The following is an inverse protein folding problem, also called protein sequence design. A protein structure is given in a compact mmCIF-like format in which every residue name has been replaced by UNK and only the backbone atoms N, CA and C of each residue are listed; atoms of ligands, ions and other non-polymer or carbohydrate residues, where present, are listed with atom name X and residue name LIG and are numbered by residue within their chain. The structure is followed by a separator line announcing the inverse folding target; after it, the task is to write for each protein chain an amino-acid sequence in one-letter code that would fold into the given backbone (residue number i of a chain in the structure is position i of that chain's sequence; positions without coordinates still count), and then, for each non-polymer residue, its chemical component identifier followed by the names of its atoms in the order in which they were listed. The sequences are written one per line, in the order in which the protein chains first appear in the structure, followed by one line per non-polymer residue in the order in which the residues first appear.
data_IF_968951768592
#
_entry.id   IF_968951768592
#
_cell.length_a   1.000
_cell.length_b   1.000
_cell.length_c   1.000
_cell.angle_alpha   90.00
_cell.angle_beta   90.00
_cell.angle_gamma   90.00
#
_symmetry.space_group_name_H-M   'P 1'
#
loop_
_entity.id
_entity.type
_entity.pdbx_description
1 polymer ?
#
# COMPACT_ATOMS: atom_id res chain seq x y z
N UNK A 1 -9.95 14.46 -26.07
CA UNK A 1 -9.39 15.06 -24.78
C UNK A 1 -8.64 13.85 -24.35
N UNK A 2 -7.14 14.04 -24.15
CA UNK A 2 -5.86 13.47 -23.58
C UNK A 2 -6.08 13.45 -22.09
N UNK A 3 -6.23 11.77 -21.56
CA UNK A 3 -6.91 11.44 -20.41
C UNK A 3 -5.26 11.62 -19.78
N UNK A 4 -4.68 12.50 -19.45
CA UNK A 4 -3.49 12.75 -17.78
C UNK A 4 -4.36 12.17 -16.63
N UNK A 5 -3.56 10.75 -17.00
CA UNK A 5 -3.62 9.74 -15.28
C UNK A 5 -2.52 10.34 -14.40
N UNK A 6 -2.50 10.40 -13.56
CA UNK A 6 -1.30 10.69 -12.20
C UNK A 6 -1.31 9.23 -11.60
N UNK A 7 0.02 8.93 -11.31
CA UNK A 7 0.71 7.93 -10.61
C UNK A 7 1.76 7.60 -9.42
N UNK A 8 0.76 8.04 -8.21
CA UNK A 8 1.80 8.11 -7.46
C UNK A 8 1.64 6.71 -6.61
N UNK A 9 2.82 6.13 -7.41
CA UNK A 9 2.81 4.37 -6.74
C UNK A 9 4.11 3.78 -6.16
N UNK A 10 4.14 4.11 -4.71
CA UNK A 10 5.11 4.04 -3.79
C UNK A 10 5.22 2.82 -3.07
N UNK A 11 6.44 1.63 -3.22
CA UNK A 11 6.36 0.71 -2.94
C UNK A 11 7.22 0.29 -2.39
N UNK A 12 7.97 -0.64 -1.21
CA UNK A 12 8.93 -0.60 -0.35
C UNK A 12 10.32 -1.16 -0.70
N UNK A 13 10.97 -1.57 0.42
CA UNK A 13 12.88 -1.61 0.20
C UNK A 13 12.33 -3.34 -0.14
N UNK A 14 13.18 -4.02 -0.72
CA UNK A 14 14.05 -5.28 -0.32
C UNK A 14 15.41 -5.19 -0.41
N UNK A 15 16.20 -5.23 0.32
CA UNK A 15 17.49 -5.62 0.22
C UNK A 15 18.22 -6.74 -0.93
N UNK A 16 18.59 -6.71 -1.91
CA UNK A 16 20.05 -6.23 -1.89
C UNK A 16 20.78 -5.58 -3.01
N UNK A 17 19.40 -4.78 -3.86
CA UNK A 17 20.32 -4.25 -4.98
C UNK A 17 20.20 -2.49 -5.23
N UNK A 18 20.58 -1.66 -4.94
CA UNK A 18 20.29 -0.09 -4.64
C UNK A 18 20.38 0.70 -5.66
N UNK A 19 19.65 -0.27 -6.83
CA UNK A 19 19.33 0.71 -8.49
C UNK A 19 17.79 0.74 -8.49
N UNK A 20 16.88 -0.29 -8.13
CA UNK A 20 15.15 0.00 -8.33
C UNK A 20 14.55 -0.16 -6.60
N UNK A 21 13.78 0.87 -6.87
CA UNK A 21 13.07 0.94 -5.85
C UNK A 21 11.29 1.20 -5.91
N UNK A 22 11.10 0.88 -7.36
CA UNK A 22 9.72 0.41 -7.58
C UNK A 22 9.76 -1.12 -8.27
N UNK A 23 8.85 -2.27 -8.06
CA UNK A 23 9.03 -3.25 -8.61
C UNK A 23 8.92 -2.81 -10.32
N UNK A 24 10.32 -2.78 -10.71
CA UNK A 24 10.17 -2.18 -12.53
C UNK A 24 9.32 -3.32 -13.28
N UNK A 25 8.48 -2.83 -14.05
CA UNK A 25 7.64 -3.95 -15.25
C UNK A 25 8.52 -5.02 -15.82
N UNK A 26 9.87 -4.72 -16.47
CA UNK A 26 10.87 -5.63 -16.39
C UNK A 26 10.65 -6.92 -15.48
N UNK A 27 10.38 -6.67 -14.10
CA UNK A 27 10.31 -8.23 -12.91
C UNK A 27 9.45 -8.43 -12.89
N UNK A 28 7.98 -7.77 -13.54
CA UNK A 28 6.85 -8.62 -13.47
C UNK A 28 6.41 -10.03 -13.99
N UNK A 29 5.46 -10.71 -13.80
CA UNK A 29 5.45 -12.05 -14.40
C UNK A 29 5.39 -11.49 -15.43
N UNK A 30 5.39 -12.51 -16.48
CA UNK A 30 5.27 -12.88 -17.90
C UNK A 30 6.17 -11.14 -19.06
N UNK A 31 6.80 -10.23 -18.04
CA UNK A 31 7.61 -9.71 -18.79
C UNK A 31 8.11 -9.73 -19.74
N UNK A 32 9.16 -10.45 -20.41
CA UNK A 32 9.26 -10.51 -22.20
C UNK A 32 8.78 -10.57 -22.80
N UNK A 33 7.39 -11.16 -22.89
CA UNK A 33 6.61 -11.43 -23.81
C UNK A 33 5.66 -9.94 -23.36
N UNK A 34 5.45 -9.28 -22.12
CA UNK A 34 4.95 -8.10 -22.15
C UNK A 34 5.41 -6.76 -22.64
N UNK A 35 7.06 -6.84 -22.64
CA UNK A 35 7.76 -5.82 -23.40
C UNK A 35 7.71 -6.22 -24.65
N UNK A 36 7.66 -7.19 -25.82
CA UNK A 36 7.81 -7.46 -26.69
C UNK A 36 6.67 -7.01 -27.22
N UNK A 37 5.51 -6.63 -26.93
CA UNK A 37 4.26 -6.45 -27.42
C UNK A 37 3.66 -4.79 -26.75
N UNK A 38 4.64 -3.93 -26.19
CA UNK A 38 4.47 -2.42 -25.66
C UNK A 38 4.57 -1.83 -26.41
N UNK A 39 4.16 -1.82 -27.44
CA UNK A 39 4.15 -0.99 -28.43
C UNK A 39 2.48 -0.01 -28.59
N UNK A 40 3.03 1.19 -27.72
CA UNK A 40 1.73 2.01 -27.20
C UNK A 40 2.07 3.29 -27.32
N UNK A 41 2.19 4.13 -28.54
CA UNK A 41 2.80 5.28 -28.47
C UNK A 41 1.50 6.36 -28.35
N UNK A 42 0.74 6.10 -27.70
CA UNK A 42 -0.44 6.98 -27.10
C UNK A 42 -0.46 6.77 -25.45
N UNK A 43 0.14 5.99 -25.24
CA UNK A 43 0.53 5.67 -23.92
C UNK A 43 1.64 6.33 -23.19
N UNK A 44 1.98 7.41 -22.66
CA UNK A 44 3.72 7.98 -22.28
C UNK A 44 3.77 8.05 -20.85
N UNK A 45 4.81 7.60 -20.24
CA UNK A 45 5.16 8.34 -18.90
C UNK A 45 6.16 9.28 -19.07
N UNK A 46 6.41 10.17 -17.66
CA UNK A 46 6.88 10.95 -16.85
C UNK A 46 7.63 10.81 -15.25
N UNK A 47 8.81 10.13 -15.33
CA UNK A 47 9.20 9.82 -13.94
C UNK A 47 9.86 11.02 -13.41
N UNK A 48 9.36 11.36 -12.45
CA UNK A 48 10.15 12.41 -11.39
C UNK A 48 11.67 11.87 -11.07
N UNK A 49 12.15 12.59 -10.96
CA UNK A 49 13.91 12.33 -10.43
C UNK A 49 13.68 12.59 -8.73
N UNK A 50 14.11 11.21 -8.09
CA UNK A 50 13.63 11.13 -6.86
C UNK A 50 14.62 12.99 -6.27
N UNK A 51 13.99 13.56 -5.55
CA UNK A 51 15.01 14.43 -5.16
C UNK A 51 13.68 14.86 -3.87
N UNK A 52 14.78 15.11 -2.23
CA UNK A 52 13.63 15.55 -1.38
C UNK A 52 14.47 17.07 -1.47
N UNK A 53 12.74 18.17 -0.39
CA UNK A 53 13.12 19.19 -0.78
C UNK A 53 12.77 19.84 0.48
N UNK A 54 13.11 21.09 0.96
CA UNK A 54 12.99 21.49 2.23
C UNK A 54 11.64 22.60 2.53
N UNK A 55 11.33 22.77 1.04
CA UNK A 55 10.34 23.56 0.71
C UNK A 55 9.45 23.20 -0.51
N UNK A 56 8.57 23.44 -1.19
CA UNK A 56 7.90 22.97 -2.14
C UNK A 56 8.58 23.56 -3.85
N UNK A 57 9.31 23.02 -4.42
CA UNK A 57 9.94 23.16 -5.40
C UNK A 57 8.53 23.38 -6.32
N UNK A 58 8.96 24.57 -7.33
CA UNK A 58 8.05 24.62 -8.73
C UNK A 58 8.23 24.07 -10.14
N UNK A 59 9.29 22.98 -10.26
CA UNK A 59 9.90 22.50 -10.97
C UNK A 59 10.79 21.44 -10.51
N UNK A 60 10.76 20.01 -11.52
CA UNK A 60 11.24 19.10 -11.38
C UNK A 60 11.58 18.20 -12.46
N UNK A 61 13.35 17.22 -11.98
CA UNK A 61 13.82 16.66 -13.53
C UNK A 61 12.94 15.76 -14.06
N UNK A 62 12.60 15.26 -15.24
CA UNK A 62 11.97 14.43 -15.82
C UNK A 62 12.10 14.17 -17.51
N UNK A 63 11.33 13.72 -17.73
CA UNK A 63 11.14 13.82 -19.49
C UNK A 63 10.01 12.82 -19.64
N UNK A 64 9.41 13.16 -20.87
CA UNK A 64 7.92 12.24 -21.36
C UNK A 64 8.51 11.39 -21.97
N UNK A 65 8.37 9.83 -22.23
CA UNK A 65 9.04 9.15 -23.42
C UNK A 65 7.39 8.01 -23.81
N UNK A 66 7.25 8.05 -24.97
CA UNK A 66 6.15 7.03 -25.26
C UNK A 66 6.29 5.35 -25.05
N UNK A 67 5.52 4.56 -24.54
CA UNK A 67 5.33 3.36 -24.41
C UNK A 67 5.93 2.35 -25.50
N UNK A 68 7.20 1.72 -25.68
CA UNK A 68 7.51 0.92 -27.01
C UNK A 68 8.92 -0.04 -25.90
N UNK A 69 8.91 -1.11 -27.14
CA UNK A 69 10.12 -2.34 -25.92
C UNK A 69 11.05 -1.50 -25.38
N UNK A 70 11.51 -0.43 -25.81
CA UNK A 70 12.85 -0.08 -25.62
C UNK A 70 12.68 0.58 -24.09
N UNK A 71 11.79 1.19 -24.28
CA UNK A 71 11.60 2.13 -22.84
C UNK A 71 10.99 1.66 -21.84
N UNK A 72 9.81 0.49 -21.72
CA UNK A 72 8.56 0.33 -21.52
C UNK A 72 9.51 -0.37 -19.54
N UNK A 73 10.98 -0.70 -20.02
CA UNK A 73 11.37 -1.15 -18.59
C UNK A 73 11.25 -0.94 -17.31
N UNK A 74 11.31 -0.01 -17.05
CA UNK A 74 11.94 0.69 -15.70
C UNK A 74 10.39 1.40 -15.53
N UNK A 75 9.50 1.46 -16.27
CA UNK A 75 8.30 2.05 -15.74
C UNK A 75 7.35 1.34 -14.26
N UNK A 76 6.48 2.03 -13.52
CA UNK A 76 5.76 1.22 -13.01
C UNK A 76 5.19 -0.07 -13.47
N UNK A 77 5.57 -1.01 -12.94
CA UNK A 77 4.18 -2.35 -13.43
C UNK A 77 2.59 -2.36 -13.37
N UNK A 78 2.20 -1.69 -12.39
CA UNK A 78 0.97 -1.47 -11.72
C UNK A 78 0.60 -0.19 -13.04
N UNK A 79 1.08 0.86 -12.74
CA UNK A 79 1.02 1.22 -14.59
C UNK A 79 0.52 1.36 -15.35
N UNK A 80 1.69 0.40 -15.87
CA UNK A 80 1.89 -0.05 -17.34
C UNK A 80 0.48 -0.83 -17.53
N UNK A 81 0.33 -1.60 -16.42
CA UNK A 81 -0.66 -2.86 -16.89
C UNK A 81 -1.97 -1.94 -16.65
N UNK A 82 -2.74 -1.13 -15.81
CA UNK A 82 -3.67 0.33 -16.08
C UNK A 82 -3.64 1.03 -16.81
N UNK A 83 -2.83 1.75 -17.25
CA UNK A 83 -2.65 2.53 -18.55
C UNK A 83 -3.16 1.55 -20.18
N UNK A 84 -2.39 0.73 -20.03
CA UNK A 84 -3.22 -0.41 -20.71
C UNK A 84 -4.25 -0.76 -21.39
N UNK A 85 -4.95 -0.79 -20.19
CA UNK A 85 -6.49 -1.55 -20.14
C UNK A 85 -6.87 -0.12 -20.46
N UNK A 86 -7.03 0.94 -19.88
CA UNK A 86 -7.62 1.95 -20.13
C UNK A 86 -7.75 2.84 -21.43
N UNK A 87 -6.37 2.70 -21.87
CA UNK A 87 -6.32 3.01 -23.52
C UNK A 87 -7.00 1.82 -24.26
N UNK A 88 -6.95 0.68 -24.10
CA UNK A 88 -7.49 -0.40 -24.98
C UNK A 88 -9.01 -0.26 -24.89
N UNK A 89 -9.40 0.40 -23.32
CA UNK A 89 -10.82 0.37 -23.23
C UNK A 89 -11.52 1.46 -23.47
N UNK A 90 -10.81 2.66 -23.94
CA UNK A 90 -11.19 3.95 -23.94
C UNK A 90 -11.32 4.68 -25.40
N UNK A 91 -10.17 3.97 -25.96
CA UNK A 91 -9.38 4.71 -27.42
C UNK A 91 -8.78 6.08 -27.43
N UNK A 92 -8.61 6.15 -26.04
CA UNK A 92 -7.55 7.62 -26.08
C UNK A 92 -5.97 7.68 -25.34
N UNK A 93 -5.50 8.41 -25.68
CA UNK A 93 -4.02 9.08 -25.18
C UNK A 93 -4.12 8.81 -23.89
N UNK A 94 -3.55 7.85 -23.09
CA UNK A 94 -3.00 8.13 -21.82
C UNK A 94 -1.79 8.97 -21.09
N UNK A 95 -1.72 9.55 -20.27
CA UNK A 95 -0.03 10.13 -20.01
C UNK A 95 -0.29 9.54 -18.42
N UNK A 96 1.06 9.18 -17.66
CA UNK A 96 1.06 8.50 -16.90
C UNK A 96 2.33 9.37 -15.75
N UNK A 97 2.28 10.33 -15.29
CA UNK A 97 3.08 11.36 -14.19
C UNK A 97 3.25 10.26 -13.11
N UNK A 98 5.13 9.63 -13.30
CA UNK A 98 5.38 8.62 -11.43
C UNK A 98 6.01 9.35 -11.11
N UNK A 99 5.14 9.67 -9.69
CA UNK A 99 6.35 10.40 -8.35
C UNK A 99 6.57 9.17 -7.63
N UNK A 100 7.23 8.19 -7.44
CA UNK A 100 7.63 7.30 -6.56
C UNK A 100 9.05 7.41 -5.83
N UNK A 101 9.21 7.06 -4.46
CA UNK A 101 10.08 7.00 -3.21
C UNK A 101 10.08 5.68 -2.34
N UNK A 102 10.52 4.35 -2.86
CA UNK A 102 10.10 3.18 -1.59
C UNK A 102 10.47 3.02 -0.39
N UNK A 103 9.72 2.91 0.14
CA UNK A 103 10.02 2.62 2.20
C UNK A 103 9.43 3.96 2.63
N UNK A 104 9.05 5.30 2.01
CA UNK A 104 8.99 6.75 2.40
C UNK A 104 7.64 6.42 3.25
N UNK A 105 7.68 7.30 4.19
CA UNK A 105 6.34 7.24 5.02
C UNK A 105 5.50 8.21 4.80
N UNK A 106 4.25 8.05 5.26
CA UNK A 106 3.06 8.40 4.49
C UNK A 106 3.38 10.48 4.39
N UNK A 107 3.64 10.60 5.90
CA UNK A 107 4.11 12.45 5.74
C UNK A 107 4.88 12.73 5.35
N UNK A 108 5.83 12.36 4.76
CA UNK A 108 6.80 12.50 3.80
C UNK A 108 6.48 13.04 2.38
N UNK A 109 5.21 12.72 2.40
CA UNK A 109 4.52 12.91 1.02
C UNK A 109 3.04 13.97 1.02
N UNK A 110 2.94 14.04 2.78
CA UNK A 110 1.96 15.26 2.96
C UNK A 110 2.90 16.74 3.14
N UNK A 111 2.13 17.81 2.48
CA UNK A 111 2.55 19.03 2.56
C UNK A 111 2.92 19.44 4.37
N UNK A 112 3.47 20.36 4.49
CA UNK A 112 4.23 20.63 5.60
C UNK A 112 2.79 21.28 6.58
N UNK A 113 1.84 22.01 5.80
CA UNK A 113 0.74 22.95 6.07
C UNK A 113 0.00 22.14 6.82
N UNK A 114 -0.55 20.74 5.92
CA UNK A 114 -1.74 20.01 5.93
C UNK A 114 -1.30 19.10 7.33
N UNK A 115 0.12 18.98 7.51
CA UNK A 115 0.27 18.33 8.79
C UNK A 115 0.29 19.02 9.71
N UNK A 116 0.90 20.23 9.76
CA UNK A 116 0.44 21.23 10.96
C UNK A 116 -0.88 21.76 11.28
N UNK A 117 -2.11 21.34 10.44
CA UNK A 117 -3.32 21.84 10.94
C UNK A 117 -4.34 20.55 11.58
N UNK A 118 -3.58 19.40 11.62
CA UNK A 118 -3.51 18.02 12.21
C UNK A 118 -2.96 18.22 13.83
N UNK A 119 -3.75 18.45 14.73
CA UNK A 119 -3.25 18.42 16.21
C UNK A 119 -2.69 17.31 16.55
N UNK A 120 -3.66 16.11 15.87
CA UNK A 120 -2.96 14.63 16.09
C UNK A 120 -2.10 14.23 15.44
N UNK A 121 -1.63 15.25 14.97
CA UNK A 121 -0.24 14.35 13.68
C UNK A 121 0.61 15.34 14.83
N UNK A 122 0.57 15.26 15.44
CA UNK A 122 2.03 16.80 16.36
C UNK A 122 2.81 15.80 17.14
N UNK A 123 2.96 14.67 17.81
CA UNK A 123 3.31 13.94 18.67
C UNK A 123 4.49 13.27 17.18
N UNK A 124 3.88 13.23 15.82
CA UNK A 124 4.90 12.41 14.77
C UNK A 124 5.96 13.56 14.68
N UNK A 125 5.34 15.16 14.73
CA UNK A 125 6.40 16.18 14.10
C UNK A 125 7.30 16.59 15.46
N UNK A 126 6.49 16.73 16.51
CA UNK A 126 7.78 16.50 17.52
C UNK A 126 8.64 15.65 17.43
N UNK A 127 8.47 13.98 17.57
CA UNK A 127 9.23 12.96 17.21
C UNK A 127 10.32 13.35 16.47
N UNK A 128 10.23 13.96 14.94
CA UNK A 128 11.36 13.94 13.83
C UNK A 128 11.95 15.10 14.46
N UNK A 129 11.61 16.23 15.51
CA UNK A 129 11.86 17.22 16.12
C UNK A 129 13.36 17.02 16.82
N UNK A 130 12.98 15.82 17.49
CA UNK A 130 13.90 15.33 19.06
C UNK A 130 15.00 14.21 18.01
N UNK A 131 14.48 13.67 16.91
CA UNK A 131 15.33 12.79 16.07
C UNK A 131 16.31 13.68 15.61
N UNK A 132 15.94 14.80 15.38
CA UNK A 132 17.38 16.08 14.50
C UNK A 132 17.89 16.72 15.65
N UNK A 133 17.55 17.05 17.19
CA UNK A 133 18.45 17.29 17.88
C UNK A 133 19.47 16.74 18.62
N UNK A 134 18.99 15.09 18.60
CA UNK A 134 19.41 14.07 19.24
C UNK A 134 20.54 13.46 18.20
N UNK A 135 20.57 13.80 16.88
CA UNK A 135 21.70 12.98 16.25
C UNK A 135 22.74 14.34 16.18
N UNK A 136 23.81 14.20 16.59
CA UNK A 136 25.48 13.94 16.77
C UNK A 136 26.08 13.64 15.38
N UNK A 137 26.34 14.51 14.39
CA UNK A 137 27.33 13.51 13.04
C UNK A 137 28.81 13.42 13.53
N UNK A 138 29.17 14.08 14.60
CA UNK A 138 30.55 13.82 15.26
C UNK A 138 30.81 12.08 15.53
N UNK A 139 29.67 12.09 16.54
CA UNK A 139 29.70 10.72 17.52
C UNK A 139 29.31 10.06 16.37
N UNK A 140 28.24 10.37 15.50
CA UNK A 140 28.16 9.47 14.50
C UNK A 140 29.08 8.73 13.43
N UNK A 141 29.94 9.62 13.34
CA UNK A 141 31.04 9.70 12.29
C UNK A 141 32.06 8.37 13.40
N UNK A 142 32.18 8.76 14.50
CA UNK A 142 33.65 8.28 15.51
C UNK A 142 32.89 6.80 15.66
N UNK A 143 31.45 6.57 16.00
CA UNK A 143 31.13 5.70 16.33
C UNK A 143 31.17 4.29 14.62
N UNK A 144 30.78 5.09 13.88
CA UNK A 144 31.57 4.48 12.63
C UNK A 144 32.57 3.86 12.09
N UNK A 145 33.52 5.01 12.59
CA UNK A 145 34.92 4.58 12.49
C UNK A 145 35.29 3.19 13.34
N UNK A 146 34.97 3.25 14.59
CA UNK A 146 34.86 2.30 15.94
C UNK A 146 34.63 0.89 14.95
N UNK A 147 33.24 0.81 14.75
CA UNK A 147 32.60 -0.22 13.69
C UNK A 147 33.45 -0.65 13.14
N UNK A 148 33.84 -0.07 11.83
CA UNK A 148 34.62 -0.48 10.72
C UNK A 148 35.64 -1.22 11.19
N UNK A 149 36.46 -0.60 12.49
CA UNK A 149 38.03 -1.37 12.52
C UNK A 149 37.42 -2.64 13.35
N UNK A 150 36.43 -3.10 14.19
CA UNK A 150 36.20 -3.82 14.67
C UNK A 150 35.98 -4.44 13.33
N UNK A 151 34.90 -4.31 12.54
CA UNK A 151 34.76 -5.47 11.22
C UNK A 151 35.60 -5.74 10.78
N UNK A 152 36.86 -4.90 10.03
CA UNK A 152 37.94 -5.07 9.48
C UNK A 152 38.82 -6.43 10.13
N UNK A 153 38.86 -5.99 11.64
CA UNK A 153 39.49 -7.55 12.40
C UNK A 153 38.89 -8.59 12.04
N UNK A 154 37.22 -8.81 12.67
CA UNK A 154 36.24 -9.59 12.48
C UNK A 154 36.26 -10.36 11.07
N UNK A 155 36.55 -9.68 9.89
CA UNK A 155 37.10 -9.88 8.54
C UNK A 155 37.83 -10.90 8.54
N UNK A 156 39.33 -10.56 8.84
CA UNK A 156 40.69 -10.97 8.83
C UNK A 156 40.66 -12.82 9.93
N UNK A 157 39.60 -12.51 10.87
CA UNK A 157 39.52 -13.66 11.67
C UNK A 157 38.91 -14.64 11.12
N UNK A 158 37.74 -14.28 10.05
CA UNK A 158 36.84 -14.70 9.15
C UNK A 158 37.31 -16.00 8.37
N UNK A 159 38.39 -15.12 7.11
CA UNK A 159 39.57 -15.56 6.39
C UNK A 159 40.20 -16.75 7.21
N UNK A 160 41.07 -16.69 7.91
CA UNK A 160 41.31 -17.74 8.50
C UNK A 160 41.14 -18.51 9.10
N UNK A 161 39.29 -18.51 9.52
CA UNK A 161 39.06 -20.21 9.97
C UNK A 161 37.97 -20.78 8.70
N UNK A 162 38.12 -20.07 7.21
CA UNK A 162 37.03 -20.51 6.34
C UNK A 162 35.80 -20.31 6.46
N UNK A 163 35.17 -19.35 7.52
CA UNK A 163 34.03 -18.72 7.67
C UNK A 163 33.68 -17.69 6.82
N UNK A 164 32.01 -17.40 6.69
CA UNK A 164 31.40 -16.25 6.12
C UNK A 164 31.89 -14.92 6.61
N UNK A 165 32.35 -14.12 6.00
CA UNK A 165 32.69 -12.77 6.06
C UNK A 165 31.62 -11.96 6.91
N UNK A 166 31.62 -11.29 7.98
CA UNK A 166 30.59 -10.42 8.63
C UNK A 166 30.36 -9.09 7.57
N UNK A 167 28.90 -8.61 7.94
CA UNK A 167 28.72 -7.76 7.27
C UNK A 167 28.86 -6.90 7.29
N UNK A 168 29.50 -5.50 6.61
CA UNK A 168 30.04 -4.40 6.71
C UNK A 168 29.02 -3.02 7.56
N UNK A 169 29.69 -2.95 8.62
CA UNK A 169 28.64 -2.15 9.00
C UNK A 169 28.47 -1.00 8.13
N UNK A 170 27.10 -0.53 8.37
CA UNK A 170 26.72 1.47 7.72
C UNK A 170 26.80 2.82 8.49
N UNK A 171 27.28 3.66 7.90
CA UNK A 171 27.22 4.48 8.46
C UNK A 171 25.54 5.18 9.22
N UNK A 172 25.39 5.45 10.38
CA UNK A 172 23.79 6.18 10.66
C UNK A 172 23.99 7.56 9.74
N UNK A 173 22.70 7.14 9.08
CA UNK A 173 22.41 8.30 8.38
C UNK A 173 21.79 9.55 9.13
N UNK A 174 22.09 10.74 8.62
CA UNK A 174 21.86 11.76 9.06
C UNK A 174 20.30 12.03 9.30
N UNK A 175 19.33 11.93 10.08
CA UNK A 175 17.54 12.01 9.52
C UNK A 175 17.28 13.03 9.31
N UNK A 176 18.17 14.49 9.04
CA UNK A 176 17.80 15.30 8.27
C UNK A 176 17.63 15.10 6.57
N UNK A 177 18.41 14.03 6.74
CA UNK A 177 18.74 13.57 5.06
C UNK A 177 18.09 12.06 4.93
N UNK A 178 16.91 12.01 5.52
CA UNK A 178 15.69 10.71 5.67
C UNK A 178 14.62 11.00 4.64
N UNK A 179 14.64 10.38 3.80
CA UNK A 179 13.28 10.80 2.94
C UNK A 179 11.90 10.27 3.52
N UNK A 180 11.95 9.77 4.83
CA UNK A 180 11.03 9.70 5.80
C UNK A 180 10.45 11.04 6.36
N UNK A 181 11.08 11.75 5.71
CA UNK A 181 10.95 13.17 6.97
C UNK A 181 10.03 14.03 6.51
N UNK A 182 9.24 14.63 7.37
CA UNK A 182 7.64 15.32 7.13
C UNK A 182 8.31 16.38 6.09
N UNK A 183 7.02 16.58 5.20
CA UNK A 183 6.90 16.92 3.59
C UNK A 183 8.17 17.18 2.89
N UNK A 184 8.79 16.23 3.24
CA UNK A 184 10.09 16.18 1.99
C UNK A 184 10.04 15.90 0.63
N UNK A 185 9.39 14.81 0.55
CA UNK A 185 9.05 14.13 -0.91
C UNK A 185 7.40 14.84 -1.29
N UNK A 186 6.77 15.20 -0.61
CA UNK A 186 5.92 16.46 -1.71
C UNK A 186 6.48 17.26 -2.20
N UNK A 187 7.12 17.99 -1.27
CA UNK A 187 7.80 19.15 -1.73
C UNK A 187 8.87 18.89 -2.92
N UNK A 188 9.35 18.15 -2.91
CA UNK A 188 10.55 17.81 -4.38
C UNK A 188 9.94 17.05 -5.00
N UNK A 189 8.96 16.21 -5.48
CA UNK A 189 8.63 15.05 -6.23
C UNK A 189 6.76 15.25 -6.70
N UNK A 190 5.77 15.85 -5.86
CA UNK A 190 4.38 16.42 -5.99
C UNK A 190 4.07 17.83 -5.93
N UNK A 191 4.55 18.51 -5.21
CA UNK A 191 4.34 20.21 -5.42
C UNK A 191 4.68 20.15 -6.75
N UNK A 192 5.96 20.28 -7.70
CA UNK A 192 6.32 20.77 -9.04
C UNK A 192 5.11 19.67 -9.80
N UNK A 193 4.66 18.80 -9.66
CA UNK A 193 3.18 18.69 -10.18
C UNK A 193 2.44 18.78 -10.46
N UNK A 194 1.86 19.73 -9.31
CA UNK A 194 0.78 20.97 -9.52
C UNK A 194 1.27 22.35 -10.57
N UNK A 195 0.94 22.40 -11.12
CA UNK A 195 -0.73 22.58 -11.66
C UNK A 195 -1.19 21.37 -13.02
N UNK A 196 -0.55 20.70 -12.79
CA UNK A 196 -0.77 19.27 -14.20
C UNK A 196 -2.21 19.68 -14.20
N UNK A 197 -3.37 19.42 -15.00
CA UNK A 197 -4.60 18.67 -14.75
C UNK A 197 -4.50 17.35 -14.69
N UNK A 198 -5.70 16.54 -13.89
CA UNK A 198 -5.29 15.32 -13.53
C UNK A 198 -6.35 14.67 -13.40
N UNK A 199 -6.80 13.33 -14.01
CA UNK A 199 -8.38 12.68 -14.15
C UNK A 199 -7.99 12.21 -12.81
N UNK A 200 -6.93 11.36 -12.41
CA UNK A 200 -7.49 10.98 -11.05
C UNK A 200 -5.45 10.46 -10.59
N UNK A 201 -5.51 9.13 -9.60
CA UNK A 201 -4.52 9.10 -8.77
C UNK A 201 -4.31 7.54 -8.31
N UNK A 202 -3.37 6.85 -9.09
CA UNK A 202 -3.26 5.63 -7.82
C UNK A 202 -2.28 5.49 -7.29
N UNK A 203 -2.76 5.44 -6.01
CA UNK A 203 -1.63 4.98 -4.35
C UNK A 203 -1.39 3.67 -4.32
N UNK A 204 -0.35 3.85 -4.09
CA UNK A 204 -0.41 2.42 -3.48
C UNK A 204 1.20 2.61 -2.11
N UNK A 205 0.48 2.97 -0.95
CA UNK A 205 1.59 3.64 0.07
C UNK A 205 0.41 3.35 1.17
N UNK A 206 1.53 3.05 2.78
CA UNK A 206 1.27 3.00 3.95
C UNK A 206 2.27 1.87 4.49
N UNK A 207 2.83 1.17 3.69
CA UNK A 207 3.87 0.44 4.31
C UNK A 207 4.79 1.01 4.92
N UNK A 208 5.55 1.78 4.97
CA UNK A 208 6.56 2.55 5.44
C UNK A 208 6.21 2.91 6.82
N UNK A 209 4.84 3.13 6.89
CA UNK A 209 4.30 3.28 8.48
C UNK A 209 3.73 2.09 9.17
N UNK A 210 4.06 0.74 8.53
CA UNK A 210 3.61 -0.49 9.66
C UNK A 210 4.50 -0.50 11.09
N UNK A 211 5.18 0.09 11.59
CA UNK A 211 5.77 0.14 12.95
C UNK A 211 5.43 1.02 13.76
N UNK A 212 3.95 1.81 13.17
CA UNK A 212 3.10 2.77 13.53
C UNK A 212 1.57 2.81 12.87
N UNK A 213 1.29 1.78 12.60
CA UNK A 213 0.34 1.31 11.78
C UNK A 213 -1.02 2.18 12.23
N UNK A 214 -1.13 2.31 13.90
CA UNK A 214 -2.40 2.95 13.96
C UNK A 214 -2.52 4.41 13.48
N UNK A 215 -1.23 4.91 13.04
CA UNK A 215 -1.34 6.51 12.45
C UNK A 215 -1.89 6.16 10.89
N UNK A 216 -2.18 5.06 10.50
CA UNK A 216 -1.87 5.09 8.94
C UNK A 216 -3.48 5.98 8.63
N UNK A 217 -5.08 5.50 9.58
CA UNK A 217 -6.00 6.42 9.17
C UNK A 217 -5.86 7.89 9.12
N UNK A 218 -5.35 8.44 10.01
CA UNK A 218 -5.18 10.16 10.36
C UNK A 218 -4.00 10.32 9.06
N UNK A 219 -3.00 9.73 9.02
CA UNK A 219 -2.07 10.12 8.13
C UNK A 219 -2.04 10.07 6.33
N UNK A 220 -2.98 8.86 5.84
CA UNK A 220 -3.95 8.98 4.68
C UNK A 220 -5.19 9.59 4.65
N UNK A 221 -6.16 10.11 5.36
CA UNK A 221 -6.78 10.97 4.97
C UNK A 221 -6.49 12.76 5.30
N UNK A 222 -5.27 12.62 5.62
CA UNK A 222 -4.35 14.49 5.84
C UNK A 222 -4.19 13.78 4.25
N UNK A 223 -3.51 13.01 4.03
CA UNK A 223 -2.41 13.23 2.40
C UNK A 223 -3.34 12.98 1.72
N UNK A 224 -4.47 12.33 1.59
CA UNK A 224 -5.32 12.52 -0.02
C UNK A 224 -6.33 13.46 0.70
N UNK A 225 -7.12 14.14 1.06
CA UNK A 225 -7.32 15.60 1.26
C UNK A 225 -6.19 16.41 1.17
N UNK A 226 -5.24 16.96 1.26
CA UNK A 226 -4.07 17.43 1.07
C UNK A 226 -4.24 17.86 -0.52
N UNK A 227 -3.81 16.53 -1.28
CA UNK A 227 -3.82 16.59 -2.49
C UNK A 227 -5.10 17.39 -3.34
N UNK A 228 -6.05 16.68 -2.61
CA UNK A 228 -7.18 17.36 -3.30
C UNK A 228 -7.38 18.90 -3.47
N UNK A 229 -6.91 19.50 -2.02
CA UNK A 229 -7.12 20.89 -1.59
C UNK A 229 -6.31 21.74 -2.33
N UNK A 230 -4.95 20.83 -2.69
CA UNK A 230 -4.01 21.52 -3.91
C UNK A 230 -3.95 21.25 -4.70
N UNK A 231 -4.23 20.85 -5.81
CA UNK A 231 -4.40 20.08 -6.67
C UNK A 231 -5.71 21.01 -7.22
N UNK A 232 -6.72 21.24 -6.71
CA UNK A 232 -7.72 22.09 -6.42
C UNK A 232 -8.61 21.86 -7.74
N UNK A 233 -8.94 20.30 -8.03
CA UNK A 233 -9.56 19.74 -8.98
C UNK A 233 -11.02 18.83 -8.45
N UNK A 234 -11.85 19.67 -7.27
CA UNK A 234 -12.81 18.61 -6.68
C UNK A 234 -12.03 17.46 -5.91
N UNK A 235 -13.23 16.50 -6.01
CA UNK A 235 -12.90 14.49 -5.69
C UNK A 235 -12.20 14.05 -6.60
N UNK A 236 -11.64 14.49 -7.37
CA UNK A 236 -10.87 13.57 -8.09
C UNK A 236 -10.80 12.25 -7.85
N UNK A 237 -10.38 10.95 -8.52
CA UNK A 237 -10.71 9.66 -8.17
C UNK A 237 -8.87 9.63 -7.90
N UNK A 238 -9.11 8.60 -7.03
CA UNK A 238 -8.11 7.83 -6.09
C UNK A 238 -8.47 6.52 -6.09
N UNK A 239 -7.41 5.70 -6.72
CA UNK A 239 -7.20 4.01 -6.71
C UNK A 239 -6.47 3.57 -5.72
N UNK A 240 -6.85 3.14 -4.50
CA UNK A 240 -5.69 2.66 -3.30
C UNK A 240 -5.22 1.08 -3.76
N UNK A 241 -4.41 1.11 -3.23
CA UNK A 241 -3.79 -0.91 -3.30
C UNK A 241 -3.80 -1.14 -1.63
N UNK A 242 -4.20 -2.21 -0.95
CA UNK A 242 -4.58 -2.79 -0.30
C UNK A 242 -2.70 -4.04 -0.22
N UNK A 243 -1.95 -3.75 0.74
CA UNK A 243 -0.73 -4.56 0.60
C UNK A 243 -1.21 -5.70 0.93
N UNK A 244 -0.31 -6.89 -0.03
CA UNK A 244 -0.52 -8.60 0.29
C UNK A 244 -0.07 -9.03 1.89
N UNK A 245 -0.39 -10.39 1.79
CA UNK A 245 0.12 -10.94 3.27
C UNK A 245 1.45 -11.25 2.89
N UNK A 246 1.77 -10.89 4.45
CA UNK A 246 3.47 -10.65 4.45
C UNK A 246 3.73 -10.77 5.86
N UNK A 247 4.88 -12.01 6.11
CA UNK A 247 5.60 -12.57 7.07
C UNK A 247 6.35 -11.30 7.71
N UNK A 248 6.09 -10.61 8.94
CA UNK A 248 6.93 -9.12 9.35
C UNK A 248 7.10 -9.86 11.00
N UNK A 249 7.10 -11.53 11.13
CA UNK A 249 7.68 -11.66 12.81
C UNK A 249 9.19 -11.32 12.81
N UNK A 250 10.14 -11.12 11.76
CA UNK A 250 11.50 -11.16 11.86
C UNK A 250 11.76 -9.50 12.16
N UNK A 251 10.79 -8.89 12.18
CA UNK A 251 10.90 -7.56 12.27
C UNK A 251 10.32 -6.93 13.60
N UNK A 252 11.49 -6.87 14.80
CA UNK A 252 11.81 -6.89 15.78
C UNK A 252 10.88 -5.40 16.74
N UNK A 253 10.00 -5.30 15.90
CA UNK A 253 9.29 -3.97 16.08
C UNK A 253 7.92 -3.31 15.73
N UNK A 254 7.81 -4.34 14.84
CA UNK A 254 6.18 -4.98 14.11
C UNK A 254 4.99 -4.90 15.71
N UNK A 255 4.27 -4.43 15.66
CA UNK A 255 3.52 -5.39 16.20
C UNK A 255 2.69 -6.68 15.46
N UNK A 256 2.31 -7.66 16.04
CA UNK A 256 1.79 -8.83 15.89
C UNK A 256 0.43 -8.78 14.81
N UNK A 257 0.13 -7.43 13.79
CA UNK A 257 -1.16 -7.14 13.40
C UNK A 257 -0.87 -6.32 12.50
N UNK A 258 0.57 -5.43 12.01
CA UNK A 258 0.74 -4.09 11.54
C UNK A 258 0.40 -3.86 9.91
N UNK A 259 0.03 -4.99 9.53
CA UNK A 259 -0.29 -5.23 8.02
C UNK A 259 -1.92 -5.25 8.42
N UNK A 260 -2.38 -6.35 8.98
CA UNK A 260 -4.35 -5.96 9.09
C UNK A 260 -4.75 -4.93 9.23
N UNK A 261 -4.02 -4.20 10.40
CA UNK A 261 -4.18 -2.79 10.66
C UNK A 261 -4.05 -1.59 9.43
N UNK A 262 -3.07 -1.78 8.74
CA UNK A 262 -2.81 -1.18 7.60
C UNK A 262 -3.82 -1.07 6.65
N UNK A 263 -4.62 -2.17 6.55
CA UNK A 263 -5.51 -2.71 5.23
C UNK A 263 -6.62 -2.05 6.13
N UNK A 264 -6.78 -2.04 7.25
CA UNK A 264 -8.10 -1.80 7.51
C UNK A 264 -8.27 -0.51 7.71
N UNK A 265 -6.72 0.20 7.63
CA UNK A 265 -6.64 1.70 7.60
C UNK A 265 -7.48 2.44 6.18
N UNK A 266 -6.55 1.36 5.10
CA UNK A 266 -7.68 1.95 4.04
C UNK A 266 -8.39 1.73 3.35
N UNK A 267 -9.05 0.60 3.65
CA UNK A 267 -10.70 0.33 4.10
C UNK A 267 -11.00 1.71 5.09
N UNK A 268 -10.91 2.19 5.75
CA UNK A 268 -11.85 3.21 6.43
C UNK A 268 -11.98 4.28 5.92
N UNK A 269 -10.42 4.47 5.63
CA UNK A 269 -9.85 5.81 4.68
C UNK A 269 -11.13 5.92 3.22
N UNK A 270 -11.04 4.74 2.71
CA UNK A 270 -12.31 4.52 1.28
C UNK A 270 -13.44 5.08 1.74
N UNK A 271 -13.87 4.52 3.11
CA UNK A 271 -15.55 4.66 3.50
C UNK A 271 -15.76 5.95 3.69
N UNK A 272 -14.57 6.98 4.78
CA UNK A 272 -15.03 8.36 5.01
C UNK A 272 -14.74 9.11 3.63
N UNK A 273 -13.92 8.91 2.31
CA UNK A 273 -13.94 9.78 1.53
C UNK A 273 -14.89 9.27 0.07
N UNK A 274 -15.06 10.11 -0.44
CA UNK A 274 -15.34 10.10 -1.83
C UNK A 274 -14.67 9.88 -3.13
N UNK A 275 -15.35 8.87 -4.18
CA UNK A 275 -14.34 8.51 -5.19
C UNK A 275 -13.08 8.19 -4.72
N UNK A 276 -13.45 7.09 -3.73
CA UNK A 276 -12.02 5.74 -3.70
C UNK A 276 -11.89 4.78 -4.10
N UNK A 277 -10.83 4.37 -5.11
CA UNK A 277 -11.10 2.71 -5.45
C UNK A 277 -9.99 2.34 -4.01
N UNK A 278 -10.77 1.00 -3.91
CA UNK A 278 -9.66 0.11 -2.95
C UNK A 278 -9.69 -1.61 -4.02
N UNK A 279 -8.33 -1.73 -4.59
CA UNK A 279 -7.58 -3.33 -4.83
C UNK A 279 -6.99 -3.78 -3.99
N UNK A 280 -7.64 -5.12 -3.31
CA UNK A 280 -7.51 -6.11 -2.29
C UNK A 280 -6.29 -6.76 -3.49
N UNK A 281 -5.55 -7.09 -2.14
CA UNK A 281 -3.85 -8.25 -2.63
C UNK A 281 -4.12 -9.60 -1.72
N UNK A 282 -4.88 -9.66 -1.25
CA UNK A 282 -4.97 -10.59 0.20
C UNK A 282 -5.08 -12.25 -0.56
N UNK A 283 -5.68 -12.32 -1.69
CA UNK A 283 -5.74 -13.79 -2.97
C UNK A 283 -3.64 -13.47 -3.14
N UNK A 284 -3.03 -12.77 -3.13
CA UNK A 284 -1.58 -13.39 -3.23
C UNK A 284 -1.23 -14.41 -2.47
N UNK A 285 -0.55 -15.07 -2.63
CA UNK A 285 -0.16 -16.64 -1.91
C UNK A 285 1.21 -16.51 -1.93
N UNK A 286 2.02 -15.75 -1.37
CA UNK A 286 3.68 -15.28 -1.19
C UNK A 286 3.93 -14.39 0.16
N UNK A 287 3.39 -14.96 0.82
CA UNK A 287 3.54 -14.65 2.70
C UNK A 287 5.14 -13.62 2.85
N UNK A 288 5.96 -15.04 2.55
CA UNK A 288 7.05 -14.43 2.46
C UNK A 288 8.16 -13.56 1.29
N UNK A 289 7.60 -13.08 0.66
CA UNK A 289 7.64 -12.26 -0.89
C UNK A 289 6.97 -10.43 -0.23
N UNK A 290 8.03 -9.84 0.27
CA UNK A 290 7.50 -8.54 0.20
C UNK A 290 7.29 -7.82 -1.16
N UNK A 291 7.49 -8.66 -2.09
CA UNK A 291 7.31 -7.70 -3.57
C UNK A 291 6.91 -9.16 -4.52
N UNK A 292 5.76 -9.29 -4.67
CA UNK A 292 5.33 -10.06 -5.43
C UNK A 292 4.86 -9.43 -6.54
N UNK A 293 5.27 -10.50 -7.78
CA UNK A 293 5.95 -10.28 -9.27
C UNK A 293 4.53 -10.01 -10.27
N UNK A 294 3.48 -10.55 -9.70
CA UNK A 294 2.42 -10.42 -10.17
C UNK A 294 1.62 -8.79 -10.13
N UNK A 295 2.34 -7.84 -10.63
CA UNK A 295 1.51 -6.80 -10.70
C UNK A 295 0.39 -6.51 -11.70
N UNK A 296 0.20 -7.06 -12.89
CA UNK A 296 -0.89 -7.34 -13.65
C UNK A 296 -2.07 -6.89 -12.85
N UNK A 297 -2.63 -8.35 -11.85
CA UNK A 297 -3.40 -8.74 -11.55
C UNK A 297 -3.66 -6.67 -10.68
N UNK A 298 -3.13 -6.19 -9.76
CA UNK A 298 -3.04 -5.04 -9.63
C UNK A 298 -3.65 -4.09 -10.61
N UNK A 299 -3.16 -3.67 -11.62
CA UNK A 299 -3.04 -2.66 -12.36
C UNK A 299 -4.53 -3.16 -13.18
N UNK A 300 -4.75 -4.73 -13.19
CA UNK A 300 -6.43 -5.07 -13.68
C UNK A 300 -7.47 -4.56 -12.97
N UNK A 301 -7.16 -4.76 -11.67
CA UNK A 301 -8.27 -4.41 -10.25
C UNK A 301 -8.41 -2.64 -10.06
N UNK A 302 -7.72 -2.10 -10.46
CA UNK A 302 -7.64 -0.84 -10.63
C UNK A 302 -7.89 -0.32 -11.61
N UNK A 303 -7.33 -0.49 -12.86
CA UNK A 303 -8.16 -0.08 -14.07
C UNK A 303 -9.78 -0.78 -14.35
N UNK A 304 -9.94 -1.92 -13.50
CA UNK A 304 -11.88 -2.10 -13.68
C UNK A 304 -12.55 -1.30 -13.07
N UNK A 305 -12.07 -1.04 -11.85
CA UNK A 305 -12.69 -0.22 -10.66
C UNK A 305 -12.93 1.25 -11.59
N UNK A 306 -11.50 1.96 -12.39
CA UNK A 306 -11.62 3.27 -13.05
C UNK A 306 -12.55 3.34 -14.26
N UNK A 307 -12.51 2.14 -14.78
CA UNK A 307 -13.97 1.54 -15.78
C UNK A 307 -15.26 1.55 -15.46
N UNK A 308 -15.61 0.97 -14.35
CA UNK A 308 -16.35 1.19 -13.86
C UNK A 308 -17.36 2.59 -12.94
N UNK A 309 -16.46 3.07 -12.21
CA UNK A 309 -16.80 3.77 -10.85
C UNK A 309 -16.18 5.41 -11.60
N UNK A 310 -15.15 5.93 -13.10
CA UNK A 310 -14.82 6.81 -13.27
C UNK A 310 -15.71 6.82 -14.43
N UNK A 311 -15.46 6.45 -15.54
CA UNK A 311 -16.01 5.97 -16.87
C UNK A 311 -16.63 5.30 -17.11
N UNK A 312 -17.90 4.86 -16.05
CA UNK A 312 -19.28 4.42 -16.56
C UNK A 312 -19.74 3.08 -16.97
N UNK A 313 -18.53 2.38 -16.93
CA UNK A 313 -18.96 1.03 -17.51
C UNK A 313 -19.18 0.22 -16.86
N UNK A 314 -20.75 -0.82 -17.66
CA UNK A 314 -21.34 -1.64 -17.03
C UNK A 314 -20.44 -2.65 -16.59
N UNK A 315 -19.66 -3.01 -15.51
CA UNK A 315 -18.50 -3.63 -15.60
C UNK A 315 -18.29 -4.64 -13.96
N UNK A 316 -17.87 -5.45 -13.87
CA UNK A 316 -17.52 -6.04 -12.42
C UNK A 316 -16.47 -5.50 -12.08
N UNK A 317 -16.18 -4.82 -10.97
CA UNK A 317 -14.81 -4.40 -10.18
C UNK A 317 -14.67 -4.54 -9.03
N UNK A 318 -15.61 -4.73 -8.07
CA UNK A 318 -15.21 -4.85 -6.91
C UNK A 318 -15.73 -7.04 -6.69
N UNK A 319 -14.89 -7.12 -5.34
CA UNK A 319 -14.81 -8.35 -4.47
C UNK A 319 -16.25 -8.15 -3.75
N UNK A 320 -16.63 -8.97 -3.23
CA UNK A 320 -17.69 -9.21 -1.88
C UNK A 320 -16.98 -8.07 -0.95
N UNK A 321 -18.07 -7.13 -0.84
CA UNK A 321 -17.82 -6.06 0.81
C UNK A 321 -18.91 -6.63 1.54
N UNK A 322 -18.37 -6.51 2.94
CA UNK A 322 -19.10 -6.68 3.74
C UNK A 322 -20.65 -5.75 4.13
N UNK A 323 -21.85 -6.34 3.92
CA UNK A 323 -23.44 -5.38 4.18
C UNK A 323 -23.36 -5.11 5.36
N UNK A 324 -23.89 -6.60 5.96
CA UNK A 324 -24.73 -6.91 7.25
C UNK A 324 -24.18 -8.26 7.59
N UNK A 325 -24.63 -8.37 9.03
CA UNK A 325 -24.70 -9.60 9.85
C UNK A 325 -25.88 -10.18 10.03
N UNK A 326 -26.55 -11.65 10.53
CA UNK A 326 -27.47 -11.97 11.04
C UNK A 326 -26.89 -13.41 12.08
N UNK A 327 -27.24 -13.10 13.46
CA UNK A 327 -27.45 -14.10 13.96
C UNK A 327 -28.37 -15.03 13.76
N UNK A 328 -28.15 -15.96 13.88
CA UNK A 328 -29.50 -17.62 13.94
C UNK A 328 -28.41 -18.60 14.84
N UNK A 329 -29.34 -18.97 16.22
CA UNK A 329 -28.55 -19.50 17.06
C UNK A 329 -27.13 -19.36 17.27
N UNK A 330 -26.32 -20.49 17.05
CA UNK A 330 -24.90 -20.40 17.71
C UNK A 330 -24.32 -19.70 16.29
N UNK A 331 -25.03 -19.57 14.80
CA UNK A 331 -24.38 -19.06 13.66
C UNK A 331 -24.58 -17.83 13.25
N UNK A 332 -23.64 -17.24 12.70
CA UNK A 332 -24.04 -15.76 11.73
C UNK A 332 -24.08 -16.14 10.76
N UNK A 333 -25.07 -15.22 9.86
CA UNK A 333 -24.91 -15.11 8.10
C UNK A 333 -24.69 -13.65 7.92
N UNK A 334 -23.49 -13.98 7.40
CA UNK A 334 -22.77 -12.75 6.67
C UNK A 334 -23.30 -12.46 5.34
N UNK A 335 -23.92 -10.67 4.70
CA UNK A 335 -24.31 -10.93 3.54
C UNK A 335 -23.05 -9.54 3.37
N UNK A 336 -22.91 -9.98 1.83
CA UNK A 336 -22.16 -8.80 1.09
C UNK A 336 -22.55 -7.98 -0.31
N UNK A 337 -22.28 -6.96 -0.68
CA UNK A 337 -22.55 -6.70 -1.93
C UNK A 337 -21.44 -7.26 -2.75
N UNK A 338 -21.52 -6.78 -4.18
CA UNK A 338 -20.25 -6.70 -5.05
C UNK A 338 -20.23 -8.44 -5.43
N UNK A 339 -21.28 -9.50 -5.46
CA UNK A 339 -21.30 -10.50 -5.17
C UNK A 339 -21.54 -11.20 -7.05
N UNK A 340 -22.13 -10.34 -7.77
CA UNK A 340 -22.10 -10.90 -8.76
C UNK A 340 -23.38 -11.90 -9.53
N UNK A 341 -23.21 -13.02 -9.71
CA UNK A 341 -23.60 -14.39 -9.57
C UNK A 341 -23.98 -15.22 -7.90
N UNK A 342 -23.25 -15.07 -7.23
CA UNK A 342 -22.87 -15.57 -6.13
C UNK A 342 -21.56 -15.22 -5.25
N UNK A 343 -20.97 -16.17 -4.81
CA UNK A 343 -19.64 -15.91 -4.08
C UNK A 343 -19.06 -17.57 -4.42
N UNK A 344 -17.95 -17.50 -4.25
CA UNK A 344 -16.95 -18.76 -4.57
C UNK A 344 -15.62 -18.85 -4.49
N UNK A 345 -15.04 -19.31 -4.23
CA UNK A 345 -13.08 -19.47 -3.89
C UNK A 345 -12.55 -19.87 -4.85
N UNK A 346 -11.35 -19.10 -4.79
CA UNK A 346 -10.09 -19.31 -6.04
C UNK A 346 -9.55 -21.10 -6.30
N UNK A 347 -9.88 -21.98 -4.67
CA UNK A 347 -9.14 -23.06 -4.58
C UNK A 347 -10.66 -23.80 -4.27
N UNK A 348 -11.60 -23.82 -4.30
CA UNK A 348 -12.86 -24.73 -4.29
C UNK A 348 -13.34 -25.02 -2.69
N UNK A 349 -12.10 -24.51 -1.98
CA UNK A 349 -12.18 -24.67 -0.48
C UNK A 349 -13.46 -24.06 0.22
N UNK A 350 -13.56 -24.28 1.42
CA UNK A 350 -14.33 -23.51 1.70
C UNK A 350 -13.63 -22.26 2.31
N UNK A 351 -14.56 -21.40 2.51
CA UNK A 351 -14.19 -19.88 3.15
C UNK A 351 -12.64 -20.17 4.05
N UNK A 352 -11.88 -19.37 4.22
CA UNK A 352 -10.79 -19.32 5.51
C UNK A 352 -10.48 -17.86 6.18
N UNK A 353 -10.17 -17.54 6.99
CA UNK A 353 -10.15 -16.23 7.47
C UNK A 353 -11.13 -15.93 8.59
N UNK A 354 -12.32 -16.73 8.78
CA UNK A 354 -13.44 -16.45 9.39
C UNK A 354 -12.84 -16.12 11.06
N UNK A 355 -13.04 -15.14 11.62
CA UNK A 355 -13.28 -15.42 13.05
C UNK A 355 -14.55 -14.31 13.79
N UNK A 356 -14.87 -15.29 14.81
CA UNK A 356 -16.30 -14.51 15.51
C UNK A 356 -15.99 -14.36 16.96
N UNK A 357 -16.76 -13.56 17.62
CA UNK A 357 -16.44 -13.18 19.26
C UNK A 357 -17.92 -13.06 19.90
N UNK A 358 -17.99 -13.79 21.01
CA UNK A 358 -19.46 -13.84 21.89
C UNK A 358 -19.25 -12.45 23.01
N UNK A 359 -20.26 -12.86 24.06
CA UNK A 359 -20.18 -11.44 24.79
C UNK A 359 -18.84 -10.94 25.89
N UNK A 360 -17.49 -12.24 25.76
CA UNK A 360 -16.27 -11.67 26.23
C UNK A 360 -15.38 -10.61 24.57
N UNK A 361 -15.39 -10.44 24.13
CA UNK A 361 -15.31 -9.86 22.87
C UNK A 361 -14.06 -10.29 22.41
N UNK A 362 -13.84 -11.49 22.62
CA UNK A 362 -12.78 -12.35 21.85
C UNK A 362 -12.93 -13.21 20.99
N UNK A 363 -12.00 -12.82 19.59
CA UNK A 363 -12.19 -13.41 18.65
C UNK A 363 -12.13 -14.76 18.40
N UNK A 364 -12.24 -15.40 17.69
CA UNK A 364 -12.19 -17.36 17.78
C UNK A 364 -12.27 -17.77 16.03
N UNK A 365 -11.28 -18.57 15.57
CA UNK A 365 -11.30 -19.38 14.25
C UNK A 365 -12.89 -19.62 14.25
N UNK A 366 -13.24 -19.43 12.99
CA UNK A 366 -14.56 -19.75 12.88
C UNK A 366 -14.34 -20.60 11.56
N UNK A 367 -15.75 -21.37 11.51
CA UNK A 367 -15.71 -22.61 10.04
C UNK A 367 -16.82 -21.69 9.50
N UNK A 368 -16.61 -21.39 7.96
CA UNK A 368 -17.50 -20.56 7.10
C UNK A 368 -17.71 -21.54 5.80
N UNK A 369 -19.12 -21.41 5.58
CA UNK A 369 -19.62 -22.37 3.98
C UNK A 369 -20.68 -20.98 3.16
N UNK A 370 -20.10 -21.09 2.19
CA UNK A 370 -21.16 -20.45 1.30
C UNK A 370 -22.39 -20.70 0.94
N UNK A 371 -23.68 -19.36 1.25
CA UNK A 371 -24.66 -20.43 0.79
C UNK A 371 -25.39 -19.04 -0.20
N UNK A 372 -25.35 -19.24 -1.04
CA UNK A 372 -25.69 -18.37 -2.14
C UNK A 372 -24.94 -17.04 -2.15
N UNK A 373 -25.45 -16.05 -2.20
CA UNK A 373 -24.43 -14.69 -1.80
C UNK A 373 -24.51 -14.18 -0.25
N UNK A 374 -24.44 -15.16 0.20
CA UNK A 374 -24.20 -15.25 1.83
C UNK A 374 -22.93 -16.18 2.44
N UNK A 375 -22.61 -15.82 3.57
CA UNK A 375 -21.64 -16.65 4.21
C UNK A 375 -22.12 -17.21 5.51
N UNK A 376 -22.40 -18.53 5.90
CA UNK A 376 -22.77 -18.72 7.51
C UNK A 376 -21.42 -19.15 7.91
N UNK A 377 -21.32 -18.82 9.26
CA UNK A 377 -20.45 -18.46 9.79
C UNK A 377 -20.27 -19.37 11.32
N UNK A 378 -19.71 -19.93 11.71
CA UNK A 378 -19.97 -20.71 13.13
C UNK A 378 -18.27 -20.92 14.23
N UNK A 379 -18.75 -21.04 15.05
CA UNK A 379 -17.21 -22.06 16.07
C UNK A 379 -17.85 -22.15 17.37
N UNK A 380 -17.35 -23.32 17.67
CA UNK A 380 -17.82 -24.07 18.47
C UNK A 380 -16.90 -23.71 20.08
N UNK A 381 -16.47 -22.91 19.63
CA UNK A 381 -15.93 -21.42 21.12
C UNK A 381 -16.76 -20.66 21.60
N UNK A 382 -18.08 -20.52 20.62
CA UNK A 382 -18.89 -19.29 20.30
C UNK A 382 -19.93 -19.72 20.56
N UNK A 383 -20.93 -19.80 21.34
CA UNK A 383 -22.24 -20.55 21.87
C UNK A 383 -23.12 -19.17 21.23
N UNK A 384 -22.69 -17.79 21.53
CA UNK A 384 -23.43 -16.75 21.67
C UNK A 384 -22.89 -15.68 20.67
N UNK A 385 -22.73 -15.78 19.15
CA UNK A 385 -21.90 -14.66 18.58
C UNK A 385 -22.32 -13.84 18.58
N UNK A 386 -22.00 -12.54 18.61
CA UNK A 386 -22.10 -10.91 18.44
C UNK A 386 -21.51 -10.27 17.50
N UNK A 387 -20.37 -10.78 16.77
CA UNK A 387 -19.69 -10.35 15.93
C UNK A 387 -18.45 -11.26 14.92
N UNK A 388 -18.57 -10.78 13.96
CA UNK A 388 -17.06 -11.56 12.72
C UNK A 388 -16.63 -10.56 12.57
N UNK A 389 -15.48 -10.86 12.22
CA UNK A 389 -14.39 -10.31 11.47
C UNK A 389 -13.78 -11.60 10.64
N UNK A 390 -13.10 -10.69 9.66
CA UNK A 390 -12.55 -11.53 7.98
C UNK A 390 -11.11 -10.84 7.76
N UNK A 391 -10.00 -11.63 7.54
CA UNK A 391 -9.07 -11.72 7.32
C UNK A 391 -7.73 -9.81 8.79
N UNK A 392 -8.22 -10.82 9.57
CA UNK A 392 -7.59 -10.08 10.85
C UNK A 392 -5.82 -10.66 11.21
N UNK A 393 -5.60 -10.75 10.15
CA UNK A 393 -3.67 -11.20 10.26
C UNK A 393 -2.66 -10.75 9.02
N UNK A 394 -1.74 -10.68 9.41
CA UNK A 394 -0.72 -9.71 8.80
C UNK A 394 -0.77 -11.07 7.52
N UNK A 395 -0.31 -12.43 7.61
CA UNK A 395 -0.33 -13.59 6.29
C UNK A 395 -1.96 -14.33 6.46
N UNK A 396 -2.94 -13.61 6.41
CA UNK A 396 -4.10 -13.90 5.68
C UNK A 396 -4.55 -13.86 4.23
N UNK A 397 -4.13 -15.03 3.79
CA UNK A 397 -4.00 -15.50 2.13
C UNK A 397 -5.21 -16.04 1.58
N UNK A 398 -6.48 -14.82 1.46
CA UNK A 398 -8.24 -15.34 1.18
C UNK A 398 -8.19 -15.72 0.02
N UNK A 399 -9.29 -16.96 0.28
CA UNK A 399 -9.77 -17.42 -1.23
C UNK A 399 -11.29 -16.86 -1.59
N UNK A 400 -11.88 -16.63 -0.51
CA UNK A 400 -13.30 -15.84 -0.44
C UNK A 400 -13.52 -14.60 -1.79
N UNK A 401 -14.42 -15.21 -2.80
CA UNK A 401 -14.28 -13.72 -4.19
C UNK A 401 -15.74 -14.06 -4.68
N UNK A 402 -15.85 -13.12 -5.63
CA UNK A 402 -17.01 -13.37 -6.67
C UNK A 402 -16.68 -14.32 -7.90
N UNK A 403 -17.12 -14.56 -8.80
CA UNK A 403 -17.54 -15.30 -9.62
C UNK A 403 -16.12 -14.66 -10.87
N UNK A 404 -16.34 -13.67 -10.56
CA UNK A 404 -15.36 -12.59 -11.72
C UNK A 404 -14.49 -12.29 -11.20
N UNK A 405 -13.49 -13.39 -10.30
CA UNK A 405 -12.30 -13.69 -10.14
C UNK A 405 -11.73 -12.42 -8.90
N UNK A 406 -13.17 -11.92 -8.33
CA UNK A 406 -12.68 -10.39 -7.30
C UNK A 406 -12.84 -10.59 -6.18
N UNK A 407 -11.41 -10.86 -5.26
CA UNK A 407 -11.40 -10.94 -3.44
C UNK A 407 -12.29 -10.41 -2.89
N UNK A 408 -12.80 -10.83 -2.03
CA UNK A 408 -13.41 -10.19 -0.79
C UNK A 408 -12.19 -8.87 -0.18
N UNK A 409 -11.85 -7.82 1.12
CA UNK A 409 -11.21 -7.49 1.38
C UNK A 409 -11.84 -7.47 2.80
N UNK A 410 -10.75 -7.49 3.94
CA UNK A 410 -10.49 -7.74 5.28
C UNK A 410 -11.87 -6.53 5.37
N UNK A 411 -12.63 -7.33 6.33
CA UNK A 411 -13.93 -6.19 7.49
C UNK A 411 -13.79 -7.02 8.50
N UNK A 412 -14.64 -6.11 9.74
CA UNK A 412 -15.15 -6.23 10.98
C UNK A 412 -16.45 -5.60 11.07
N UNK A 413 -17.48 -6.42 11.48
CA UNK A 413 -19.27 -6.57 11.75
C UNK A 413 -19.25 -5.16 13.17
N UNK A 414 -18.02 -5.46 14.37
CA UNK A 414 -18.33 -4.39 15.02
C UNK A 414 -17.05 -3.17 14.91
N UNK A 415 -17.53 -2.72 16.16
CA UNK A 415 -16.22 -1.63 16.40
C UNK A 415 -15.93 -1.57 17.72
N UNK A 416 -15.85 -2.89 18.16
CA UNK A 416 -14.92 -3.51 19.29
C UNK A 416 -13.76 -2.49 19.28
N UNK A 417 -13.10 -1.10 19.73
CA UNK A 417 -12.18 -0.32 19.52
C UNK A 417 -11.75 -0.27 18.49
N UNK A 418 -11.82 0.31 17.51
CA UNK A 418 -10.94 0.10 16.29
C UNK A 418 -9.71 0.83 16.54
N UNK A 419 -8.60 0.26 16.40
CA UNK A 419 -7.21 0.88 16.22
C UNK A 419 -7.52 1.53 16.88
N UNK A 420 -7.06 2.31 17.88
CA UNK A 420 -6.74 3.29 19.25
C UNK A 420 -6.20 4.09 17.86
N UNK A 421 -6.80 5.35 17.18
CA UNK A 421 -5.74 6.29 16.53
C UNK A 421 -4.84 6.91 17.36
N UNK A 422 -4.29 6.53 18.25
CA UNK A 422 -3.63 7.46 19.28
C UNK A 422 -2.33 7.69 18.88
N UNK A 423 -1.66 9.27 18.55
CA UNK A 423 -0.03 9.14 18.38
C UNK A 423 0.99 9.45 19.40
N UNK A 424 0.00 7.65 20.18
CA UNK A 424 0.68 7.84 21.45
C UNK A 424 2.29 6.85 21.58
N UNK A 425 1.65 5.99 20.61
CA UNK A 425 2.79 4.96 20.39
C UNK A 425 3.71 5.33 19.37
N UNK A 426 3.95 6.50 19.23
CA UNK A 426 4.76 7.09 18.26
C UNK A 426 6.05 7.12 19.03
N UNK A 427 6.01 7.11 20.28
CA UNK A 427 7.22 7.19 21.17
C UNK A 427 7.57 6.27 21.69
N UNK A 428 7.17 4.75 21.35
CA UNK A 428 7.82 3.78 21.59
C UNK A 428 8.53 3.28 20.58
#
# INVERSE_FOLDING_TARGET
MCDISFSCIVLNRHSSQRRYHVWPFQRCDNAEQEIRRADFPLIRFFTVKKTRADKPQNDCVGHWFSCNPQTVRDVSGIGYFFSRRIHQELDVPVGLLQSFWGGSRIEAWTSRDALDARPEVKPILDWWQEEFRRFDPQKAKLWHEKQLAAWKTSVLKAKSTGSSSPKRPAAKNDPRDSQHRPACLYNGMVAPLIPFSIRGVICYQGLGNLLRADSSVLLLETMLRDWRTRWAQGDFPIGMVQPAPFNCDKWAKSGSDAYSVQREAQLIVQKKMTNIGLAPTMDVDAVDVLHFTNKQLVGRRLSGWALAAVYGFDIPYAGPVYKSMTVRGESIRVRFQHTGTGLTTNDGRPPRHFEIAGADRKYYPAEARIDGHTVIVRSERVAKPIAVRFAFSDTAVVNLMNPDGLPASLFGSDAFAPIQTSAERYLD
#
